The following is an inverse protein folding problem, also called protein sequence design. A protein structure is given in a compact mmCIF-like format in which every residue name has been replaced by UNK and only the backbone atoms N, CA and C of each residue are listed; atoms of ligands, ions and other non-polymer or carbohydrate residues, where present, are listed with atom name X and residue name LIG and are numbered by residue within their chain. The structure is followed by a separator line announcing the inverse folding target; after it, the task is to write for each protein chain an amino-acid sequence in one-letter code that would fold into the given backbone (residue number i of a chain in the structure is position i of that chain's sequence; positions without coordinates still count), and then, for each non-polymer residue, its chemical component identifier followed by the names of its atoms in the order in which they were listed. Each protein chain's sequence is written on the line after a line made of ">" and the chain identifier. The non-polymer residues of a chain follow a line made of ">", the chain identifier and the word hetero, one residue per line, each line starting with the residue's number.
data_IF_793780350100
#
_entry.id   IF_793780350100
#
_cell.length_a   1.000
_cell.length_b   1.000
_cell.length_c   1.000
_cell.angle_alpha   90.00
_cell.angle_beta   90.00
_cell.angle_gamma   90.00
#
_symmetry.space_group_name_H-M   'P 1'
#
loop_
_entity.id
_entity.type
_entity.pdbx_description
1 polymer ?
#
# COMPACT_ATOMS: atom_id res chain seq x y z
N UNK A 1 0.89 -81.03 64.25
CA UNK A 1 1.46 -79.97 64.99
C UNK A 1 2.63 -79.21 63.77
N UNK A 2 2.19 -78.84 62.32
CA UNK A 2 3.14 -78.06 61.55
C UNK A 2 3.27 -76.31 61.94
N UNK A 3 4.22 -75.76 61.95
CA UNK A 3 3.65 -74.17 62.11
C UNK A 3 4.54 -73.91 60.95
N UNK A 4 3.70 -73.55 60.10
CA UNK A 4 4.47 -72.75 58.90
C UNK A 4 4.32 -71.33 58.89
N UNK A 5 5.06 -70.53 59.11
CA UNK A 5 5.75 -69.36 59.37
C UNK A 5 5.17 -68.64 57.78
N UNK A 6 4.54 -66.88 57.00
CA UNK A 6 5.13 -67.12 55.59
C UNK A 6 6.07 -65.73 55.90
N UNK A 7 6.67 -65.99 54.71
CA UNK A 7 7.75 -65.28 54.59
C UNK A 7 7.62 -64.01 54.01
N UNK A 8 7.72 -62.90 54.28
CA UNK A 8 7.42 -61.29 54.28
C UNK A 8 8.37 -61.11 52.93
N UNK A 9 8.20 -61.12 51.46
CA UNK A 9 8.99 -60.96 50.68
C UNK A 9 9.21 -59.27 50.45
N UNK A 10 10.59 -58.33 50.65
CA UNK A 10 10.67 -57.08 50.76
C UNK A 10 10.85 -56.71 49.28
N UNK A 11 9.73 -56.14 48.82
CA UNK A 11 9.89 -55.28 47.20
C UNK A 11 10.90 -54.27 47.59
N UNK A 12 12.17 -54.32 47.37
CA UNK A 12 12.98 -53.38 47.08
C UNK A 12 12.68 -52.05 45.89
N UNK A 13 11.66 -51.36 46.30
CA UNK A 13 11.50 -50.21 45.69
C UNK A 13 12.85 -49.04 45.10
N UNK A 14 13.56 -49.60 43.99
CA UNK A 14 14.41 -48.69 43.66
C UNK A 14 13.78 -47.39 43.11
N UNK A 15 13.97 -46.60 43.55
CA UNK A 15 13.02 -44.77 42.54
C UNK A 15 14.56 -44.77 41.90
N UNK A 16 14.10 -45.19 40.65
CA UNK A 16 15.33 -44.47 39.41
C UNK A 16 15.01 -43.05 39.68
N UNK A 17 16.02 -42.18 39.82
CA UNK A 17 16.39 -40.45 39.83
C UNK A 17 16.52 -40.25 38.55
N UNK A 18 16.52 -41.48 37.20
CA UNK A 18 16.69 -40.45 36.19
C UNK A 18 15.36 -40.57 35.53
N UNK A 19 14.51 -40.24 35.89
CA UNK A 19 13.12 -39.96 35.27
C UNK A 19 13.03 -38.92 35.05
N UNK A 20 13.39 -37.94 36.37
CA UNK A 20 12.87 -36.91 36.67
C UNK A 20 13.70 -36.04 35.74
N UNK A 21 15.07 -36.29 35.43
CA UNK A 21 15.66 -35.21 34.71
C UNK A 21 15.25 -35.58 33.15
N UNK A 22 14.77 -36.74 32.90
CA UNK A 22 14.89 -36.64 31.41
C UNK A 22 12.81 -35.75 30.84
N UNK A 23 12.40 -36.03 31.81
CA UNK A 23 11.05 -35.36 32.14
C UNK A 23 11.42 -33.97 31.64
N UNK A 24 11.99 -33.05 32.32
CA UNK A 24 12.75 -31.94 33.14
C UNK A 24 12.83 -31.74 31.83
N UNK A 25 14.47 -31.83 31.29
CA UNK A 25 14.66 -31.42 29.68
C UNK A 25 13.82 -31.53 28.37
N UNK A 26 12.82 -32.61 28.67
CA UNK A 26 11.96 -32.87 27.45
C UNK A 26 10.55 -31.44 27.80
N UNK A 27 10.39 -30.80 28.82
CA UNK A 27 9.39 -29.83 29.20
C UNK A 27 10.01 -28.47 28.56
N UNK A 28 11.56 -28.72 29.35
CA UNK A 28 11.93 -27.26 28.56
C UNK A 28 12.27 -27.25 26.96
N UNK A 29 12.65 -28.13 26.12
CA UNK A 29 12.83 -28.25 25.10
C UNK A 29 11.63 -28.54 23.92
N UNK A 30 10.19 -28.19 24.36
CA UNK A 30 8.71 -27.86 24.06
C UNK A 30 8.42 -26.72 24.83
N UNK A 31 8.81 -26.11 25.75
CA UNK A 31 8.55 -24.83 26.00
C UNK A 31 9.27 -23.95 25.43
N UNK A 32 10.60 -24.19 24.54
CA UNK A 32 11.32 -23.42 23.67
C UNK A 32 11.24 -23.42 22.47
N UNK A 33 10.69 -24.41 21.93
CA UNK A 33 9.84 -24.40 20.22
C UNK A 33 8.50 -23.48 20.34
N UNK A 34 7.23 -23.42 21.57
CA UNK A 34 6.17 -22.77 21.77
C UNK A 34 6.86 -21.24 21.52
N UNK A 35 7.98 -20.90 22.13
CA UNK A 35 8.36 -19.29 22.16
C UNK A 35 8.98 -18.79 20.79
N UNK A 36 9.68 -19.89 20.15
CA UNK A 36 9.89 -19.57 18.57
C UNK A 36 9.10 -19.59 17.62
N UNK A 37 7.89 -19.96 17.70
CA UNK A 37 6.72 -19.59 17.11
C UNK A 37 5.89 -18.75 16.88
N UNK A 38 6.27 -17.17 17.43
CA UNK A 38 5.97 -16.04 17.23
C UNK A 38 6.65 -15.32 16.27
N UNK A 39 5.37 -15.72 15.16
CA UNK A 39 5.90 -15.07 14.00
C UNK A 39 5.28 -13.87 13.70
N UNK A 40 6.15 -13.03 13.02
CA UNK A 40 5.93 -11.57 12.33
C UNK A 40 4.29 -11.83 11.94
N UNK A 41 3.57 -10.56 12.90
CA UNK A 41 2.06 -10.91 11.49
C UNK A 41 2.57 -9.98 10.69
N UNK A 42 3.16 -10.45 9.39
CA UNK A 42 2.21 -9.50 8.76
C UNK A 42 1.18 -9.34 8.26
N UNK A 43 0.53 -8.26 8.39
CA UNK A 43 -0.53 -7.61 7.88
C UNK A 43 -0.63 -7.47 6.33
N UNK A 44 -1.09 -8.85 5.43
CA UNK A 44 -1.48 -8.73 4.43
C UNK A 44 -2.53 -8.21 4.10
N UNK A 45 -2.60 -7.08 3.02
CA UNK A 45 -3.56 -6.53 2.75
C UNK A 45 -3.43 -4.66 2.19
N UNK A 46 -4.25 -3.68 1.72
CA UNK A 46 -4.69 -2.38 2.02
C UNK A 46 -4.52 -1.82 2.72
N UNK A 47 -3.80 -1.04 3.62
CA UNK A 47 -4.12 -0.65 5.00
C UNK A 47 -4.73 0.54 4.81
N UNK A 48 -5.70 0.62 5.67
CA UNK A 48 -6.92 2.02 5.28
C UNK A 48 -7.00 2.40 6.70
N UNK A 49 -7.21 3.56 6.51
CA UNK A 49 -7.96 4.26 7.81
C UNK A 49 -9.31 4.02 7.91
N UNK A 50 -9.69 3.05 9.10
CA UNK A 50 -11.07 2.67 9.49
C UNK A 50 -12.00 3.58 10.00
N UNK A 51 -11.59 5.08 10.28
CA UNK A 51 -12.34 5.94 9.94
C UNK A 51 -12.99 7.11 8.98
N UNK A 52 -12.32 6.50 8.13
CA UNK A 52 -12.82 7.12 6.41
C UNK A 52 -13.28 6.03 6.03
N UNK A 53 -15.11 6.45 5.36
CA UNK A 53 -15.64 5.24 5.08
C UNK A 53 -16.43 5.93 3.41
N UNK A 54 -16.29 6.34 3.69
CA UNK A 54 -16.20 7.89 2.09
C UNK A 54 -15.53 8.93 2.08
N UNK A 55 -15.14 8.92 0.38
CA UNK A 55 -14.32 9.93 0.27
C UNK A 55 -14.89 10.81 -0.95
N UNK A 56 -14.71 11.86 -1.24
CA UNK A 56 -15.30 13.13 -2.54
C UNK A 56 -13.99 13.21 -2.87
N UNK A 57 -14.15 12.95 -4.15
CA UNK A 57 -13.10 13.10 -5.52
C UNK A 57 -13.95 13.68 -6.87
N UNK A 58 -13.92 15.59 -6.57
CA UNK A 58 -14.44 15.99 -7.41
C UNK A 58 -13.73 16.09 -8.67
N UNK A 59 -14.01 16.54 -9.95
CA UNK A 59 -13.15 16.86 -11.21
C UNK A 59 -11.89 17.65 -10.72
N UNK A 60 -10.74 17.08 -11.40
CA UNK A 60 -9.34 17.26 -10.74
C UNK A 60 -9.12 19.02 -12.12
N UNK A 61 -9.05 19.70 -11.07
CA UNK A 61 -8.59 21.13 -11.61
C UNK A 61 -7.52 20.92 -12.72
N UNK A 62 -7.74 21.60 -14.31
CA UNK A 62 -6.25 21.53 -14.64
C UNK A 62 -6.26 23.11 -14.99
N UNK A 63 -4.98 23.47 -14.57
CA UNK A 63 -4.22 24.77 -15.45
C UNK A 63 -3.50 24.61 -16.41
N UNK A 64 -3.50 23.95 -17.05
CA UNK A 64 -2.91 23.47 -18.92
C UNK A 64 -4.44 23.73 -19.59
N UNK A 65 -4.42 24.08 -20.89
CA UNK A 65 -5.02 24.49 -21.88
C UNK A 65 -5.51 22.97 -22.65
N UNK A 66 -5.58 22.10 -21.75
CA UNK A 66 -5.75 20.59 -22.21
C UNK A 66 -6.81 19.90 -21.84
N UNK A 67 -8.33 19.93 -22.57
CA UNK A 67 -9.14 20.15 -22.14
C UNK A 67 -9.49 18.32 -21.93
N UNK A 68 -10.10 17.69 -20.68
CA UNK A 68 -10.22 16.86 -20.53
C UNK A 68 -9.35 15.90 -19.57
N UNK A 69 -8.18 16.59 -19.83
CA UNK A 69 -7.27 15.40 -19.01
C UNK A 69 -7.27 15.24 -17.39
N UNK A 70 -7.98 16.40 -17.05
CA UNK A 70 -8.66 16.65 -15.63
C UNK A 70 -9.59 15.78 -15.15
N UNK A 71 -10.40 15.38 -15.78
CA UNK A 71 -11.74 14.41 -15.94
C UNK A 71 -10.51 13.18 -16.58
N UNK A 72 -10.04 12.98 -17.41
CA UNK A 72 -9.76 11.29 -17.46
C UNK A 72 -8.86 11.01 -16.39
N UNK A 73 -8.12 11.83 -15.76
CA UNK A 73 -7.38 11.50 -14.54
C UNK A 73 -7.94 11.43 -13.18
N UNK A 74 -9.65 12.09 -13.24
CA UNK A 74 -10.23 11.77 -12.02
C UNK A 74 -11.42 10.45 -12.41
N UNK A 75 -11.28 9.87 -13.08
CA UNK A 75 -12.21 8.67 -13.97
C UNK A 75 -10.93 7.60 -13.63
N UNK A 76 -9.79 7.69 -13.82
CA UNK A 76 -8.75 6.84 -13.08
C UNK A 76 -8.42 6.59 -11.58
N UNK A 77 -8.11 7.47 -11.44
CA UNK A 77 -8.60 7.91 -10.05
C UNK A 77 -9.45 7.32 -9.14
N UNK A 78 -11.08 7.43 -9.61
CA UNK A 78 -12.06 6.43 -9.38
C UNK A 78 -12.37 4.98 -9.43
N UNK A 79 -11.72 4.97 -10.66
CA UNK A 79 -11.25 3.19 -10.56
C UNK A 79 -10.30 2.68 -10.20
N UNK A 80 -9.38 3.05 -9.69
CA UNK A 80 -8.11 2.74 -8.58
C UNK A 80 -8.84 2.67 -7.58
N UNK A 81 -9.40 3.89 -6.88
CA UNK A 81 -10.10 3.82 -5.47
C UNK A 81 -11.26 2.71 -5.17
N UNK A 82 -12.10 2.35 -5.98
CA UNK A 82 -12.70 1.28 -6.55
C UNK A 82 -12.36 -0.16 -6.51
N UNK A 83 -11.24 -0.40 -6.85
CA UNK A 83 -10.19 -1.26 -7.17
C UNK A 83 -9.29 -1.87 -5.84
N UNK A 84 -9.11 -1.06 -5.06
CA UNK A 84 -7.93 -1.38 -3.95
C UNK A 84 -8.26 -0.93 -2.73
N UNK A 85 -9.58 -0.08 -2.61
CA UNK A 85 -9.65 0.65 -0.64
C UNK A 85 -11.21 0.49 -0.81
N UNK A 86 -11.57 0.17 0.19
CA UNK A 86 -12.61 -0.15 1.14
C UNK A 86 -14.25 1.72 0.86
N UNK A 87 -12.83 2.16 0.37
CA UNK A 87 -13.98 3.33 0.27
C UNK A 87 -14.90 3.76 -0.90
N UNK A 88 -15.90 4.19 -0.26
CA UNK A 88 -17.06 4.87 -1.16
C UNK A 88 -16.67 5.92 -1.88
N UNK A 89 -16.92 5.92 -3.01
CA UNK A 89 -16.53 7.33 -3.90
C UNK A 89 -17.42 7.85 -4.21
N UNK A 90 -17.73 9.07 -4.06
CA UNK A 90 -18.53 10.01 -4.27
C UNK A 90 -18.34 11.11 -4.82
N UNK A 91 -18.58 11.65 -6.19
CA UNK A 91 -18.46 12.55 -7.13
C UNK A 91 -18.73 14.06 -6.43
N UNK A 92 -19.32 14.57 -5.91
CA UNK A 92 -19.58 15.79 -4.16
C UNK A 92 -20.36 15.06 -3.64
N UNK A 93 -20.57 16.31 -2.70
CA UNK A 93 -21.27 16.31 -1.29
C UNK A 93 -20.84 16.02 0.07
N UNK A 94 -21.30 15.50 0.71
CA UNK A 94 -21.21 15.42 2.04
C UNK A 94 -20.51 13.85 2.09
N UNK A 95 -18.82 13.81 2.26
CA UNK A 95 -17.99 13.09 2.26
C UNK A 95 -17.23 12.60 3.83
N UNK A 96 -16.84 11.88 4.70
CA UNK A 96 -16.13 11.55 5.47
C UNK A 96 -14.71 11.98 4.68
N UNK A 97 -14.19 11.75 4.08
CA UNK A 97 -12.72 12.48 3.12
C UNK A 97 -12.98 13.34 1.98
N UNK A 98 -12.01 14.33 1.48
CA UNK A 98 -12.09 14.80 0.57
C UNK A 98 -10.47 15.10 -0.35
N UNK A 99 -10.21 14.79 -1.35
CA UNK A 99 -9.52 14.44 -2.10
C UNK A 99 -9.69 15.46 -3.37
N UNK A 100 -8.66 16.43 -3.18
CA UNK A 100 -8.94 18.04 -4.42
C UNK A 100 -7.39 17.76 -4.90
N UNK A 101 -7.44 17.40 -6.45
CA UNK A 101 -6.49 17.26 -7.31
C UNK A 101 -6.11 18.43 -8.17
N UNK A 102 -4.89 19.02 -8.67
CA UNK A 102 -4.78 19.85 -9.35
C UNK A 102 -3.66 19.42 -10.47
N UNK A 103 -4.02 19.49 -12.04
CA UNK A 103 -2.90 18.96 -13.12
C UNK A 103 -2.42 20.06 -13.09
N UNK A 104 -0.98 20.16 -12.88
CA UNK A 104 0.21 21.68 -12.78
C UNK A 104 0.60 21.94 -14.48
N UNK A 105 0.95 20.02 -14.65
CA UNK A 105 1.07 20.95 -16.31
C UNK A 105 1.63 19.16 -16.77
N UNK A 106 1.07 19.26 -18.32
CA UNK A 106 1.88 18.42 -18.95
C UNK A 106 2.60 18.19 -20.27
N UNK A 107 3.88 17.87 -20.08
CA UNK A 107 4.71 18.50 -21.02
C UNK A 107 5.30 16.79 -22.02
N UNK A 108 5.93 17.60 -23.22
CA UNK A 108 6.49 16.57 -24.19
C UNK A 108 7.42 16.77 -24.57
N UNK A 109 8.74 15.82 -23.94
CA UNK A 109 9.98 15.97 -24.95
C UNK A 109 10.63 14.98 -25.23
N UNK A 110 11.33 15.27 -26.20
CA UNK A 110 12.79 14.76 -27.14
C UNK A 110 13.87 13.85 -25.88
N UNK A 111 13.58 12.60 -25.63
CA UNK A 111 14.89 12.16 -24.92
C UNK A 111 16.04 11.36 -25.90
N UNK A 112 15.27 10.93 -27.09
CA UNK A 112 15.95 10.27 -27.89
C UNK A 112 15.93 10.70 -29.16
N UNK A 113 17.38 11.03 -30.03
CA UNK A 113 17.72 11.61 -31.50
C UNK A 113 18.00 10.86 -32.40
N UNK A 114 18.24 10.77 -33.50
CA UNK A 114 18.62 10.37 -34.23
C UNK A 114 19.93 11.24 -34.85
N UNK A 115 21.11 10.57 -35.50
CA UNK A 115 22.16 11.60 -35.77
C UNK A 115 22.01 12.39 -36.97
N UNK A 116 20.92 12.92 -37.24
CA UNK A 116 20.15 13.84 -38.32
C UNK A 116 19.13 14.81 -37.21
N UNK A 117 19.26 14.64 -35.84
CA UNK A 117 18.48 14.96 -35.54
C UNK A 117 16.79 15.18 -35.27
N UNK A 118 16.65 13.67 -35.66
CA UNK A 118 14.85 13.11 -35.89
C UNK A 118 14.95 12.82 -34.47
N UNK A 119 13.71 12.99 -33.51
CA UNK A 119 13.10 12.42 -32.51
C UNK A 119 12.61 11.22 -33.11
N UNK A 120 13.12 9.83 -32.06
CA UNK A 120 13.30 8.67 -32.03
C UNK A 120 12.47 8.39 -30.80
N UNK A 121 12.39 9.35 -29.63
CA UNK A 121 12.01 8.51 -28.51
C UNK A 121 11.93 9.70 -27.92
N UNK A 122 9.99 10.04 -27.46
CA UNK A 122 9.69 10.86 -27.24
C UNK A 122 8.70 10.38 -25.66
N UNK A 123 8.66 11.41 -24.41
CA UNK A 123 8.67 11.22 -23.15
C UNK A 123 7.12 12.64 -23.20
N UNK A 124 6.65 11.87 -22.27
CA UNK A 124 5.37 12.26 -22.08
C UNK A 124 5.42 12.56 -20.49
N UNK A 125 4.98 13.62 -19.88
CA UNK A 125 5.23 13.77 -18.69
C UNK A 125 4.10 14.17 -17.93
N UNK A 126 3.30 14.02 -16.49
CA UNK A 126 2.43 14.44 -15.78
C UNK A 126 3.00 14.84 -14.35
N UNK A 127 2.46 16.53 -14.01
CA UNK A 127 2.53 16.75 -13.10
C UNK A 127 1.35 16.84 -12.11
N UNK A 128 0.92 16.58 -11.14
CA UNK A 128 -0.20 16.71 -10.29
C UNK A 128 0.23 17.05 -8.88
N UNK A 129 -0.36 17.97 -8.25
CA UNK A 129 -0.55 18.34 -7.04
C UNK A 129 -1.93 17.98 -6.50
N UNK A 130 -2.05 17.56 -5.11
CA UNK A 130 -3.06 16.45 -4.75
C UNK A 130 -3.09 17.02 -2.57
N UNK A 131 -4.36 17.10 -2.39
CA UNK A 131 -4.30 17.71 -0.90
C UNK A 131 -5.61 16.53 -0.76
N UNK A 132 -5.38 15.78 0.10
CA UNK A 132 -6.24 14.96 1.01
C UNK A 132 -6.48 15.54 2.58
N UNK A 133 -7.66 15.68 2.76
CA UNK A 133 -8.28 16.20 4.09
C UNK A 133 -9.38 15.27 4.74
N UNK A 134 -9.59 15.09 6.00
CA UNK A 134 -10.82 14.57 6.57
C UNK A 134 -11.83 15.78 6.53
N UNK A 135 -13.22 15.77 6.15
CA UNK A 135 -13.92 16.88 6.26
C UNK A 135 -14.69 16.80 8.17
N UNK A 136 -14.73 15.80 8.71
CA UNK A 136 -15.08 16.07 10.16
C UNK A 136 -14.21 16.61 11.18
N UNK A 137 -12.53 16.65 11.05
CA UNK A 137 -11.43 17.44 11.67
C UNK A 137 -11.08 18.28 10.88
N UNK A 138 -11.13 18.53 9.49
CA UNK A 138 -10.18 19.36 8.99
C UNK A 138 -8.89 19.46 8.87
N UNK A 139 -8.12 18.10 9.42
CA UNK A 139 -6.82 17.83 9.00
C UNK A 139 -6.36 17.14 8.11
N UNK A 140 -5.57 17.74 7.38
CA UNK A 140 -4.69 17.16 6.19
C UNK A 140 -4.36 15.30 6.78
N UNK A 141 -4.59 14.78 5.78
CA UNK A 141 -4.23 12.93 5.75
C UNK A 141 -3.36 12.72 5.21
N UNK A 142 -3.04 13.33 3.90
CA UNK A 142 -1.96 12.70 2.69
C UNK A 142 -1.33 14.03 3.13
N UNK A 143 0.12 13.83 4.00
CA UNK A 143 1.11 14.56 4.03
C UNK A 143 2.04 13.90 3.99
N UNK A 144 3.00 13.64 2.64
CA UNK A 144 4.60 13.53 2.47
C UNK A 144 5.11 14.21 3.47
N UNK A 145 6.34 13.67 3.96
CA UNK A 145 6.93 14.65 4.89
C UNK A 145 8.22 15.62 3.67
N UNK A 146 7.73 16.53 3.28
CA UNK A 146 8.64 17.60 2.57
C UNK A 146 8.51 18.67 3.11
N UNK A 147 9.52 18.92 3.22
CA UNK A 147 10.10 20.56 4.52
C UNK A 147 9.25 21.53 4.24
N UNK A 148 8.70 21.61 3.51
CA UNK A 148 7.88 22.55 3.02
C UNK A 148 6.23 22.80 3.59
N UNK A 149 5.95 23.52 4.33
CA UNK A 149 4.66 23.90 4.81
C UNK A 149 3.57 23.38 4.07
N UNK A 150 3.31 23.14 3.19
CA UNK A 150 2.12 23.08 2.10
C UNK A 150 1.47 21.60 2.75
N UNK A 151 0.28 21.69 2.64
CA UNK A 151 -0.89 20.34 2.86
C UNK A 151 -1.13 19.66 1.58
N UNK A 152 -0.01 20.01 0.58
CA UNK A 152 -0.14 19.24 -0.73
C UNK A 152 0.57 18.88 -1.24
N UNK A 153 0.60 17.70 -2.30
CA UNK A 153 1.97 16.66 -2.46
C UNK A 153 2.21 16.45 -3.71
N UNK A 154 2.87 17.15 -4.53
CA UNK A 154 2.79 17.05 -5.63
C UNK A 154 3.48 15.60 -6.35
N UNK A 155 2.75 15.59 -7.36
CA UNK A 155 3.57 14.02 -7.95
C UNK A 155 4.03 13.95 -9.12
N UNK A 156 5.24 13.32 -9.79
CA UNK A 156 4.86 13.45 -11.27
C UNK A 156 5.41 12.20 -11.95
N UNK A 157 4.53 11.74 -13.14
CA UNK A 157 5.00 10.87 -13.80
C UNK A 157 5.35 10.78 -15.09
N UNK A 158 5.32 9.94 -16.10
CA UNK A 158 6.19 9.96 -16.98
C UNK A 158 6.17 8.16 -18.00
N UNK A 159 5.68 8.66 -19.06
CA UNK A 159 5.94 7.60 -19.85
C UNK A 159 6.15 7.71 -21.27
N UNK A 160 7.69 6.92 -21.87
CA UNK A 160 8.25 7.32 -23.40
C UNK A 160 7.45 6.45 -24.00
N UNK A 161 7.18 6.50 -25.24
CA UNK A 161 6.88 6.25 -26.41
C UNK A 161 7.55 6.59 -28.03
N UNK A 162 7.95 5.58 -28.81
CA UNK A 162 8.33 5.88 -30.05
C UNK A 162 7.30 5.73 -31.37
N UNK A 163 7.07 6.52 -31.80
CA UNK A 163 5.72 6.86 -32.99
C UNK A 163 6.50 5.79 -34.11
N UNK A 164 8.03 5.55 -34.29
CA UNK A 164 8.32 4.56 -35.09
C UNK A 164 7.86 2.94 -34.95
N UNK A 165 7.92 2.90 -34.05
CA UNK A 165 7.75 1.19 -33.29
C UNK A 165 5.67 1.65 -33.47
N UNK A 166 5.16 2.31 -33.76
CA UNK A 166 3.61 2.58 -33.93
C UNK A 166 3.11 2.71 -32.69
N UNK A 167 3.91 3.42 -31.60
CA UNK A 167 3.35 3.79 -29.97
C UNK A 167 2.67 5.27 -30.45
N UNK A 168 1.75 5.80 -30.13
CA UNK A 168 0.75 6.83 -30.11
C UNK A 168 1.09 7.82 -28.62
N UNK A 169 0.70 8.98 -29.06
CA UNK A 169 0.89 10.03 -27.63
C UNK A 169 -0.20 9.60 -26.79
N UNK A 170 -1.27 9.09 -27.40
CA UNK A 170 -2.49 8.72 -26.60
C UNK A 170 -2.35 7.48 -25.70
N UNK A 171 -1.82 6.63 -26.48
CA UNK A 171 -0.96 5.35 -25.36
C UNK A 171 -0.17 6.03 -24.25
N UNK A 172 0.38 6.37 -24.48
CA UNK A 172 1.69 7.07 -23.50
C UNK A 172 0.83 8.26 -22.47
N UNK A 173 -0.13 8.97 -23.04
CA UNK A 173 -0.70 9.65 -22.15
C UNK A 173 -1.83 8.80 -21.17
N UNK A 174 -2.49 7.97 -21.52
CA UNK A 174 -3.26 6.85 -20.74
C UNK A 174 -2.21 6.09 -19.76
N UNK A 175 -1.41 5.79 -20.06
CA UNK A 175 -0.02 4.94 -19.14
C UNK A 175 -0.01 5.72 -18.28
N UNK A 176 0.49 7.11 -18.42
CA UNK A 176 0.67 8.08 -17.52
C UNK A 176 -0.05 8.48 -16.56
N UNK A 177 -1.64 8.46 -17.00
CA UNK A 177 -2.62 8.94 -16.74
C UNK A 177 -3.03 7.61 -15.01
N UNK A 178 -2.76 6.58 -15.54
CA UNK A 178 -3.01 5.52 -14.95
C UNK A 178 -2.17 5.20 -14.03
N UNK A 179 -0.98 5.53 -14.27
CA UNK A 179 0.58 5.51 -13.20
C UNK A 179 0.41 6.15 -12.00
N UNK A 180 -0.01 7.70 -12.70
CA UNK A 180 -0.49 8.58 -11.20
C UNK A 180 -1.57 8.52 -10.78
N UNK A 181 -2.31 7.52 -11.28
CA UNK A 181 -3.88 7.48 -10.39
C UNK A 181 -3.31 6.72 -9.43
N UNK A 182 -2.67 5.44 -9.81
CA UNK A 182 -2.02 4.07 -8.82
C UNK A 182 -1.12 4.99 -7.49
N UNK A 183 -0.12 5.90 -8.02
CA UNK A 183 0.50 7.11 -7.35
C UNK A 183 -0.69 7.91 -6.26
N UNK A 184 -1.50 8.12 -6.75
CA UNK A 184 -2.92 9.09 -5.92
C UNK A 184 -2.59 8.28 -4.76
N UNK A 185 -3.76 7.08 -5.02
CA UNK A 185 -3.95 5.90 -4.56
C UNK A 185 -2.91 5.23 -3.31
N UNK A 186 -1.87 5.23 -3.56
CA UNK A 186 -0.64 4.67 -2.65
C UNK A 186 -0.73 5.58 -1.68
N UNK A 187 -1.25 7.35 -1.67
CA UNK A 187 -0.96 8.34 -0.87
C UNK A 187 -2.42 7.98 0.01
N UNK A 188 -3.28 7.47 -0.28
CA UNK A 188 -4.96 7.09 0.46
C UNK A 188 -4.76 5.82 1.32
N UNK A 189 -3.31 5.03 0.51
CA UNK A 189 -3.40 3.40 1.94
C UNK A 189 -2.87 4.34 3.11
N UNK A 190 -2.92 3.15 3.76
CA UNK A 190 -2.81 4.14 5.70
C UNK A 190 -1.24 4.22 5.65
N UNK A 191 -1.16 5.56 6.32
CA UNK A 191 0.68 5.55 6.80
C UNK A 191 1.13 4.78 7.38
N UNK A 192 1.96 4.53 7.28
CA UNK A 192 3.41 4.18 8.13
C UNK A 192 3.27 4.40 9.60
#
# INVERSE_FOLDING_TARGET
>A
MFSSSPRRLRVHRTRSRWTARSVLGLTVLAAGVIVAGGGCGYLIGPQHREQVRSIAVPVFACSDDRPGLGLRLTEAVHKEIQRRLPYRVIPGGSADSRLIGRVLGAYKDVVGETRNDDPRTLQFQLAVEVTWTDMRTQKVLAQRVVADDSPAVTLMSDASFSPETGQSMATASQEVINRMARQIVDLLEAPW
#
